data_IF_367263869084
#
_entry.id   IF_367263869084
#
_cell.length_a   1.000
_cell.length_b   1.000
_cell.length_c   1.000
_cell.angle_alpha   90.00
_cell.angle_beta   90.00
_cell.angle_gamma   90.00
#
_symmetry.space_group_name_H-M   'P 1'
#
loop_
_entity.id
_entity.type
_entity.pdbx_description
1 polymer ?
#
# COMPACT_ATOMS: atom_id res chain seq x y z
N UNK A 1 -0.31 1.59 -11.29
CA UNK A 1 -0.75 2.69 -10.62
C UNK A 1 -0.70 2.68 -9.38
N UNK A 2 -0.27 3.58 -8.00
CA UNK A 2 -0.50 3.98 -6.42
C UNK A 2 -1.52 3.94 -6.29
N UNK A 3 -2.37 2.49 -5.44
CA UNK A 3 -3.38 2.52 -4.07
C UNK A 3 -3.27 2.82 -2.80
N UNK A 4 -3.42 4.34 -2.33
CA UNK A 4 -2.78 4.23 -0.77
C UNK A 4 -4.16 3.83 0.08
N UNK A 5 -4.15 3.04 1.17
CA UNK A 5 -5.45 3.59 1.84
C UNK A 5 -4.94 3.66 3.09
N UNK A 6 -5.62 4.97 3.36
CA UNK A 6 -5.51 6.39 4.40
C UNK A 6 -5.05 7.47 3.90
N UNK A 7 -5.96 8.29 4.48
CA UNK A 7 -5.89 10.20 4.18
C UNK A 7 -5.00 10.34 5.24
N UNK A 8 -3.74 9.94 5.36
CA UNK A 8 -2.97 10.50 6.42
C UNK A 8 -1.56 11.67 5.99
N UNK A 9 -1.00 11.57 6.55
CA UNK A 9 0.21 12.94 7.12
C UNK A 9 1.19 12.32 6.04
N UNK A 10 1.72 10.81 6.04
CA UNK A 10 2.40 9.87 4.87
C UNK A 10 1.94 9.99 3.94
N UNK A 11 0.44 9.80 4.05
CA UNK A 11 -0.05 10.05 1.95
C UNK A 11 0.06 11.42 1.31
N UNK A 12 -0.07 12.31 2.01
CA UNK A 12 0.01 14.05 1.63
C UNK A 12 1.49 14.19 1.21
N UNK A 13 2.77 13.71 1.39
CA UNK A 13 3.86 13.82 1.13
C UNK A 13 4.15 12.54 -0.03
N UNK A 14 3.50 11.43 0.25
CA UNK A 14 3.76 10.63 -1.08
C UNK A 14 3.25 10.63 -2.43
N UNK A 15 2.13 11.02 -1.80
CA UNK A 15 1.19 11.72 -3.11
C UNK A 15 2.06 12.22 -4.54
N UNK A 16 2.44 13.44 -3.99
CA UNK A 16 3.29 14.21 -5.24
C UNK A 16 4.79 13.99 -5.22
N UNK A 17 5.31 13.20 -4.81
CA UNK A 17 6.79 12.84 -5.44
C UNK A 17 6.18 11.38 -6.08
N UNK A 18 5.22 10.82 -5.67
CA UNK A 18 4.85 9.14 -6.47
C UNK A 18 4.19 10.15 -8.10
N UNK A 19 3.38 11.08 -8.33
CA UNK A 19 3.12 11.48 -9.68
C UNK A 19 4.33 12.21 -10.14
N UNK A 20 5.30 12.60 -9.26
CA UNK A 20 6.79 13.03 -10.27
C UNK A 20 7.40 11.59 -10.50
N UNK A 21 7.07 10.94 -10.24
CA UNK A 21 7.81 9.54 -10.52
C UNK A 21 6.95 9.15 -11.22
N UNK A 22 6.19 9.36 -11.91
CA UNK A 22 5.45 8.62 -12.78
C UNK A 22 4.15 7.46 -12.47
N UNK A 23 4.10 7.66 -11.33
CA UNK A 23 3.09 7.08 -10.83
C UNK A 23 1.58 7.31 -10.51
N UNK A 24 0.41 7.59 -11.42
CA UNK A 24 -0.88 7.77 -11.17
C UNK A 24 -1.47 6.93 -10.01
N UNK A 25 -1.98 8.41 -8.57
CA UNK A 25 -1.92 8.18 -7.09
C UNK A 25 -3.38 8.09 -7.25
N UNK A 26 -3.53 7.17 -6.08
CA UNK A 26 -5.59 7.04 -5.82
C UNK A 26 -5.37 6.87 -4.33
N UNK A 27 -6.38 7.44 -3.87
CA UNK A 27 -5.66 7.69 -1.81
C UNK A 27 -7.55 7.04 -1.68
N UNK A 28 -7.35 5.87 -0.91
CA UNK A 28 -8.91 5.77 -0.29
C UNK A 28 -8.78 5.99 1.12
N UNK A 29 -9.85 6.28 1.55
CA UNK A 29 -10.47 6.54 3.48
C UNK A 29 -11.38 6.83 3.74
N UNK A 30 -12.16 5.95 4.36
CA UNK A 30 -13.84 6.16 4.41
C UNK A 30 -13.75 7.31 5.80
N UNK A 31 -12.94 7.93 6.51
CA UNK A 31 -12.63 8.72 7.35
C UNK A 31 -12.95 10.02 6.68
N UNK A 32 -14.00 10.51 6.37
CA UNK A 32 -14.08 11.80 5.87
C UNK A 32 -13.97 13.22 6.20
N UNK A 33 -13.35 13.50 7.60
CA UNK A 33 -12.68 14.39 8.17
C UNK A 33 -10.88 14.00 7.74
N UNK A 34 -10.45 13.29 7.52
CA UNK A 34 -9.08 12.94 6.63
C UNK A 34 -9.09 12.97 5.27
N UNK A 35 -9.63 12.34 4.68
CA UNK A 35 -10.20 12.25 2.89
C UNK A 35 -10.91 13.74 2.73
N UNK A 36 -10.00 14.77 2.55
CA UNK A 36 -10.34 16.07 2.41
C UNK A 36 -9.86 16.39 0.98
N UNK A 37 -10.42 17.15 0.29
CA UNK A 37 -9.65 17.62 -0.91
C UNK A 37 -8.80 18.98 -0.95
N UNK A 38 -8.72 20.13 0.01
CA UNK A 38 -8.02 20.47 0.85
C UNK A 38 -6.50 19.93 1.19
N UNK A 39 -6.56 18.83 1.50
CA UNK A 39 -5.40 18.14 2.30
C UNK A 39 -4.87 17.28 1.03
N UNK A 40 -5.74 17.13 -0.64
CA UNK A 40 -5.27 15.97 -1.65
C UNK A 40 -5.44 17.03 -2.49
N UNK A 41 -4.85 17.71 -3.22
CA UNK A 41 -5.24 18.50 -4.38
C UNK A 41 -4.57 17.40 -5.73
N UNK A 42 -5.26 17.70 -6.38
CA UNK A 42 -4.87 16.69 -7.69
C UNK A 42 -4.48 15.04 -7.44
N UNK A 43 -5.52 14.89 -6.62
CA UNK A 43 -5.30 13.22 -6.40
C UNK A 43 -6.96 12.68 -6.67
N UNK A 44 -7.03 11.43 -6.91
CA UNK A 44 -8.32 10.93 -6.74
C UNK A 44 -8.46 10.22 -5.36
N UNK A 45 -9.33 11.06 -4.79
CA UNK A 45 -9.65 11.10 -3.66
C UNK A 45 -11.32 10.44 -3.05
N UNK A 46 -11.25 9.30 -2.68
CA UNK A 46 -12.57 8.16 -2.55
C UNK A 46 -12.72 8.51 -0.92
N UNK A 47 -13.66 9.54 -0.73
CA UNK A 47 -13.78 9.18 0.73
C UNK A 47 -14.78 8.20 1.59
N UNK A 48 -14.41 6.87 1.19
CA UNK A 48 -15.33 5.45 0.91
C UNK A 48 -14.82 4.60 1.44
N UNK A 49 -15.55 3.50 2.11
CA UNK A 49 -14.90 1.93 2.44
C UNK A 49 -13.96 1.53 1.15
N UNK A 50 -12.51 0.77 1.75
CA UNK A 50 -12.35 0.00 0.24
C UNK A 50 -13.16 -1.15 -0.25
N UNK A 51 -13.56 -1.56 0.34
CA UNK A 51 -14.90 -2.90 0.28
C UNK A 51 -15.32 -2.50 -1.38
N UNK A 52 -15.99 -0.73 -1.02
CA UNK A 52 -16.74 -0.40 -1.99
C UNK A 52 -16.22 -0.08 -3.19
N UNK A 53 -14.78 0.76 -3.03
CA UNK A 53 -14.23 1.11 -3.71
C UNK A 53 -13.36 -0.05 -5.04
N UNK A 54 -12.72 -0.86 -4.27
CA UNK A 54 -12.17 -2.03 -4.64
C UNK A 54 -13.15 -3.26 -5.79
N UNK A 55 -14.42 -2.98 -5.36
CA UNK A 55 -15.69 -3.45 -5.89
C UNK A 55 -16.14 -3.00 -7.45
N UNK A 56 -15.83 -1.32 -7.48
CA UNK A 56 -15.77 -0.92 -8.69
C UNK A 56 -14.41 -0.60 -9.66
N UNK A 57 -13.24 -0.28 -8.75
CA UNK A 57 -12.07 -0.40 -9.17
C UNK A 57 -10.82 -1.55 -8.86
N UNK A 58 -11.42 -2.35 -9.35
CA UNK A 58 -10.33 -3.92 -8.59
C UNK A 58 -8.92 -3.34 -8.95
N UNK A 59 -8.34 -4.02 -8.03
CA UNK A 59 -6.47 -4.29 -8.24
C UNK A 59 -6.12 -4.95 -9.57
N UNK A 60 -5.22 -4.87 -9.79
CA UNK A 60 -4.67 -5.74 -10.58
C UNK A 60 -2.69 -6.18 -10.49
N UNK A 61 -2.18 -7.21 -11.06
CA UNK A 61 -0.61 -7.09 -11.51
C UNK A 61 0.37 -6.21 -11.51
N UNK A 62 -0.52 -4.95 -12.20
CA UNK A 62 0.18 -3.37 -12.16
C UNK A 62 -0.01 -2.37 -11.00
N UNK A 63 -1.12 -2.78 -10.33
CA UNK A 63 -0.95 -1.73 -9.04
C UNK A 63 -0.05 -2.08 -7.73
N UNK A 64 0.12 -0.95 -7.27
CA UNK A 64 0.85 -0.95 -5.58
C UNK A 64 -0.10 -0.38 -5.25
N UNK A 65 -0.30 -1.09 -3.93
CA UNK A 65 -0.69 -1.16 -2.80
C UNK A 65 -0.14 -0.64 -1.28
N UNK A 66 -0.44 0.25 -0.60
CA UNK A 66 0.44 1.17 0.55
C UNK A 66 -0.51 1.29 1.19
N UNK A 67 -0.95 0.33 2.57
CA UNK A 67 -1.84 0.50 3.50
C UNK A 67 -1.16 1.36 4.59
N UNK A 68 -1.68 2.55 5.04
CA UNK A 68 -1.13 3.20 6.32
C UNK A 68 -2.35 3.83 7.27
N UNK A 69 -3.14 3.27 7.83
CA UNK A 69 -4.60 3.75 8.40
C UNK A 69 -3.80 3.19 9.99
N UNK A 70 -3.29 2.25 9.89
CA UNK A 70 -2.92 1.50 11.35
C UNK A 70 -4.21 1.04 11.90
N UNK A 71 -5.60 1.19 10.96
CA UNK A 71 -6.81 0.50 11.31
C UNK A 71 -6.90 -0.56 10.74
N UNK A 72 -7.33 -1.69 11.28
CA UNK A 72 -7.57 -3.20 11.11
C UNK A 72 -8.55 -3.07 9.64
N UNK A 73 -9.87 -2.36 10.15
CA UNK A 73 -11.05 -2.37 9.43
C UNK A 73 -10.96 -1.57 8.21
N UNK A 74 -10.02 -0.94 7.82
CA UNK A 74 -9.49 -0.39 6.44
C UNK A 74 -8.72 -0.76 6.04
N UNK A 75 -7.61 -1.58 6.76
CA UNK A 75 -6.37 -2.18 5.96
C UNK A 75 -6.53 -3.63 5.56
N UNK A 76 -7.38 -4.34 6.42
CA UNK A 76 -6.89 -5.78 5.83
C UNK A 76 -7.87 -6.05 4.65
N UNK A 77 -8.30 -5.81 4.63
CA UNK A 77 -9.45 -5.70 3.69
C UNK A 77 -8.45 -5.58 1.92
N UNK A 78 -8.22 -4.12 2.29
CA UNK A 78 -7.33 -3.81 1.18
C UNK A 78 -6.60 -4.41 0.79
N UNK A 79 -5.73 -5.02 1.99
CA UNK A 79 -4.33 -5.86 1.70
C UNK A 79 -4.46 -7.23 1.39
N UNK A 80 -6.04 -7.94 2.05
CA UNK A 80 -6.15 -9.28 1.27
C UNK A 80 -6.37 -8.99 -0.12
N UNK A 81 -7.37 -8.18 -0.56
CA UNK A 81 -7.88 -7.73 -1.89
C UNK A 81 -6.65 -7.72 -2.96
N UNK A 82 -5.34 -6.78 -2.43
CA UNK A 82 -4.10 -6.61 -3.44
C UNK A 82 -3.21 -7.87 -3.16
N UNK A 83 -3.22 -8.98 -2.28
CA UNK A 83 -2.58 -10.27 -2.64
C UNK A 83 -3.33 -11.10 -3.40
N UNK A 84 -4.83 -11.26 -3.29
CA UNK A 84 -5.25 -12.07 -4.04
C UNK A 84 -5.52 -11.35 -6.01
N UNK A 85 -5.15 -10.21 -6.22
CA UNK A 85 -5.00 -9.33 -7.18
C UNK A 85 -3.60 -9.62 -8.17
N UNK A 86 -2.83 -10.54 -6.61
CA UNK A 86 -1.26 -10.25 -7.56
C UNK A 86 -0.91 -8.86 -7.60
N UNK A 87 -0.54 -7.70 -6.55
CA UNK A 87 -0.12 -6.60 -7.01
C UNK A 87 1.48 -6.67 -6.71
N UNK A 88 2.06 -6.14 -7.88
CA UNK A 88 3.47 -5.93 -7.72
C UNK A 88 4.23 -5.66 -6.46
N UNK A 89 3.14 -4.79 -5.59
CA UNK A 89 3.54 -4.35 -4.29
C UNK A 89 2.51 -4.61 -3.10
N UNK A 90 2.84 -4.66 -2.46
CA UNK A 90 2.12 -4.74 -1.19
C UNK A 90 2.55 -4.55 -0.03
N UNK A 91 2.28 -2.86 0.75
CA UNK A 91 3.69 -2.43 1.66
C UNK A 91 2.25 -2.45 2.78
N UNK A 92 2.54 -2.50 3.73
CA UNK A 92 1.52 -2.08 5.38
C UNK A 92 2.49 -1.62 6.32
N UNK A 93 2.29 -0.26 6.33
CA UNK A 93 2.62 0.78 7.85
C UNK A 93 2.52 -0.44 9.14
N UNK A 94 3.61 -0.43 10.29
CA UNK A 94 3.60 -0.76 11.53
C UNK A 94 4.56 -1.19 12.00
N UNK A 95 5.16 -1.64 13.28
CA UNK A 95 6.07 -1.96 13.67
C UNK A 95 6.25 -3.77 13.43
N UNK A 96 6.79 -4.41 13.40
CA UNK A 96 7.16 -5.99 13.86
C UNK A 96 5.94 -6.52 14.53
N UNK A 97 5.62 -6.06 15.62
CA UNK A 97 4.88 -6.67 16.22
C UNK A 97 3.19 -6.47 15.76
N UNK A 98 3.05 -5.26 15.16
CA UNK A 98 1.87 -4.80 14.31
C UNK A 98 1.70 -5.65 13.63
N UNK A 99 2.60 -6.09 12.93
CA UNK A 99 2.58 -6.82 11.50
C UNK A 99 2.20 -8.40 11.96
N UNK A 100 3.08 -8.84 13.01
CA UNK A 100 2.62 -10.50 13.36
C UNK A 100 0.60 -10.34 13.95
N UNK A 101 0.68 -9.19 14.50
CA UNK A 101 -1.81 -9.38 14.69
C UNK A 101 -2.14 -9.35 13.06
N UNK A 102 -1.12 -8.65 12.16
CA UNK A 102 -2.01 -8.60 10.79
C UNK A 102 -2.43 -9.77 10.35
N UNK A 103 -0.43 -10.81 10.41
CA UNK A 103 -0.98 -11.95 9.82
C UNK A 103 -1.89 -13.11 10.27
N UNK A 104 -2.07 -12.75 11.74
CA UNK A 104 -3.13 -13.74 12.45
C UNK A 104 -4.73 -13.33 11.92
N UNK A 105 -4.83 -11.89 11.20
CA UNK A 105 -6.07 -11.71 10.68
C UNK A 105 -6.37 -11.74 9.22
N UNK A 106 -5.16 -11.65 8.57
CA UNK A 106 -5.09 -12.03 7.29
C UNK A 106 -5.10 -13.74 6.67
N UNK A 107 -5.06 -14.52 7.96
CA UNK A 107 -4.99 -15.70 7.54
C UNK A 107 -6.18 -16.30 8.02
N UNK A 108 -6.91 -15.77 8.56
CA UNK A 108 -8.07 -15.69 9.54
C UNK A 108 -9.56 -15.15 8.27
N UNK A 109 -8.76 -14.16 7.51
CA UNK A 109 -9.42 -13.86 5.84
C UNK A 109 -9.21 -15.19 5.02
N UNK A 110 -8.59 -15.87 5.26
CA UNK A 110 -7.89 -16.90 3.95
C UNK A 110 -6.69 -16.81 2.82
N UNK A 111 -6.10 -15.65 3.55
CA UNK A 111 -5.16 -15.52 2.49
C UNK A 111 -3.96 -16.68 2.84
N UNK A 112 -2.84 -17.03 2.36
CA UNK A 112 -2.16 -18.02 2.64
C UNK A 112 -0.64 -17.90 3.11
N UNK A 113 -0.05 -18.36 3.64
CA UNK A 113 1.24 -17.89 4.31
C UNK A 113 2.17 -17.26 3.21
N UNK A 114 2.34 -17.81 2.12
CA UNK A 114 2.96 -17.55 0.76
C UNK A 114 2.71 -15.96 0.30
N UNK A 115 1.30 -15.65 0.24
CA UNK A 115 0.58 -14.25 0.59
C UNK A 115 1.41 -13.78 0.81
N UNK A 116 1.01 -13.39 1.98
CA UNK A 116 1.00 -13.08 3.30
C UNK A 116 2.83 -12.52 3.20
N UNK A 117 3.87 -13.56 3.11
CA UNK A 117 4.95 -13.30 2.57
C UNK A 117 5.41 -12.21 1.66
N UNK A 118 4.72 -12.07 1.12
CA UNK A 118 4.74 -10.87 -0.19
C UNK A 118 4.62 -9.28 0.64
N UNK A 119 3.86 -8.97 1.62
CA UNK A 119 3.70 -8.15 2.10
C UNK A 119 4.92 -7.17 2.98
N UNK A 120 5.27 -6.45 2.20
CA UNK A 120 6.42 -5.70 2.89
C UNK A 120 5.79 -4.72 4.57
N UNK A 121 6.31 -5.10 5.66
CA UNK A 121 5.83 -4.59 6.84
C UNK A 121 7.02 -4.77 7.70
N UNK A 122 7.88 -3.23 8.27
CA UNK A 122 7.58 -2.61 7.84
C UNK A 122 7.91 -2.15 6.68
N UNK A 123 6.87 -1.23 5.89
CA UNK A 123 6.59 -0.55 4.76
C UNK A 123 7.78 0.16 4.44
N UNK A 124 8.24 0.10 2.97
CA UNK A 124 9.68 1.39 3.10
C UNK A 124 10.47 0.42 2.92
N UNK A 125 12.02 1.14 1.91
CA UNK A 125 13.07 0.70 2.60
C UNK A 125 13.54 0.84 3.98
N UNK A 126 14.66 0.53 4.63
CA UNK A 126 15.14 0.87 5.92
C UNK A 126 16.21 2.01 5.60
N UNK A 127 15.89 3.20 5.53
CA UNK A 127 16.89 4.40 5.13
C UNK A 127 17.04 4.98 6.61
N UNK A 128 16.14 4.98 7.90
CA UNK A 128 16.54 5.43 9.29
C UNK A 128 15.04 6.40 9.09
N UNK A 129 14.57 6.26 8.48
CA UNK A 129 13.31 7.30 8.59
C UNK A 129 12.60 7.40 9.64
N UNK A 130 12.06 8.42 9.68
CA UNK A 130 11.29 9.00 11.15
C UNK A 130 9.77 10.14 10.92
N UNK A 131 10.28 11.05 9.88
CA UNK A 131 9.32 11.70 9.51
C UNK A 131 8.54 11.21 8.57
N UNK A 132 6.63 11.39 8.40
CA UNK A 132 5.39 11.42 7.10
C UNK A 132 6.61 11.06 5.73
N UNK A 133 7.64 12.55 5.33
CA UNK A 133 7.95 12.62 4.42
C UNK A 133 8.95 11.54 4.30
N UNK A 134 10.00 11.42 5.43
CA UNK A 134 11.05 10.29 5.32
C UNK A 134 10.68 9.20 4.87
N UNK A 135 9.27 8.55 5.50
CA UNK A 135 8.66 7.36 5.54
C UNK A 135 8.32 7.26 3.82
N UNK A 136 7.60 8.61 3.13
CA UNK A 136 6.75 8.54 1.69
C UNK A 136 8.28 8.29 0.86
N UNK A 137 9.17 8.81 1.10
CA UNK A 137 10.37 8.21 -0.32
C UNK A 137 10.73 7.00 0.50
N UNK A 138 10.82 6.59 1.65
CA UNK A 138 11.08 5.39 1.76
C UNK A 138 9.84 3.95 0.97
N UNK A 139 8.95 4.66 1.17
CA UNK A 139 7.69 3.86 0.70
C UNK A 139 7.62 3.75 -0.78
N UNK A 140 8.20 4.86 -1.57
CA UNK A 140 8.29 5.05 -3.06
C UNK A 140 9.31 4.67 -3.74
N UNK A 141 10.42 4.61 -3.05
CA UNK A 141 11.94 3.83 -2.89
C UNK A 141 11.34 2.45 -3.19
N UNK A 142 10.58 1.86 -2.27
CA UNK A 142 10.49 0.48 -2.43
C UNK A 142 9.10 -0.01 -3.48
N UNK A 143 8.53 1.10 -3.30
CA UNK A 143 7.54 0.85 -4.67
C UNK A 143 7.93 0.50 -6.12
N UNK A 144 9.21 1.60 -6.44
CA UNK A 144 9.95 1.70 -7.34
C UNK A 144 10.81 0.28 -7.84
N UNK A 145 11.32 -0.04 -6.70
CA UNK A 145 12.10 -1.05 -6.39
C UNK A 145 11.26 -2.46 -6.96
N UNK A 146 10.29 -2.64 -6.17
CA UNK A 146 9.23 -3.67 -6.77
C UNK A 146 8.78 -4.19 -8.21
N UNK A 147 8.57 -2.51 -8.76
CA UNK A 147 8.13 -2.47 -10.31
C UNK A 147 9.68 -2.78 -10.69
N UNK A 148 10.43 -2.74 -10.61
CA UNK A 148 11.71 -2.89 -11.51
C UNK A 148 12.48 -4.38 -11.38
N UNK A 149 12.27 -5.21 -10.43
CA UNK A 149 12.45 -6.09 -10.27
C UNK A 149 12.14 -7.49 -10.57
N UNK A 150 10.45 -6.99 -11.24
CA UNK A 150 9.51 -7.70 -11.48
C UNK A 150 10.11 -8.69 -12.46
N UNK A 151 10.34 -9.87 -12.77
CA UNK A 151 10.73 -11.07 -13.47
C UNK A 151 12.54 -11.10 -13.08
N UNK A 152 13.33 -10.35 -12.70
CA UNK A 152 14.38 -10.95 -12.43
C UNK A 152 14.30 -12.04 -11.67
N UNK A 153 13.34 -12.07 -10.19
CA UNK A 153 13.75 -13.65 -9.44
C UNK A 153 13.17 -14.53 -10.14
N UNK A 154 12.43 -14.51 -11.14
CA UNK A 154 12.40 -15.72 -12.20
C UNK A 154 13.66 -16.18 -13.02
N UNK A 155 14.80 -15.34 -13.13
CA UNK A 155 15.83 -15.56 -13.73
C UNK A 155 16.45 -16.23 -12.92
N UNK A 156 16.88 -16.35 -11.46
CA UNK A 156 17.83 -16.40 -10.72
C UNK A 156 17.15 -18.48 -10.10
N UNK A 157 16.10 -18.94 -10.41
CA UNK A 157 15.63 -19.98 -10.19
C UNK A 157 16.42 -21.68 -11.54
N UNK A 158 17.13 -20.83 -12.41
CA UNK A 158 17.22 -21.95 -13.53
C UNK A 158 18.71 -21.49 -13.62
N UNK A 159 19.54 -21.70 -12.40
CA UNK A 159 20.93 -21.83 -13.04
C UNK A 159 21.79 -22.00 -11.38
#
# INVERSE_FOLDING_TARGET
RLVVVGAVHISQALAPMARIAGYPVEIIDPRTAFATPERFHDVALHAEWPEDVLKRKPLDSYTALAAVTHDPKIDDFALKAALDARCFYVGALGSRKTHAKRVERLLALGASADQIARIHAPIGLDIGAASPAEIAVAVLAQTIHAFRSRGLESKGAVA
#
